data_IF_878401823934
#
_entry.id   IF_878401823934
#
_cell.length_a   1.000
_cell.length_b   1.000
_cell.length_c   1.000
_cell.angle_alpha   90.00
_cell.angle_beta   90.00
_cell.angle_gamma   90.00
#
_symmetry.space_group_name_H-M   'P 1'
#
loop_
_entity.id
_entity.type
_entity.pdbx_description
1 polymer ?
#
# COMPACT_ATOMS: atom_id res chain seq x y z
N UNK A 1 -0.30 -8.28 12.35
CA UNK A 1 -0.88 -8.38 11.06
C UNK A 1 -0.51 -7.70 9.57
N UNK A 2 -0.73 -7.96 8.30
CA UNK A 2 0.16 -7.16 7.47
C UNK A 2 -1.45 -6.89 6.44
N UNK A 3 -1.64 -5.95 5.50
CA UNK A 3 -2.62 -5.80 4.37
C UNK A 3 -2.07 -5.39 3.39
N UNK A 4 -2.90 -5.90 1.99
CA UNK A 4 -2.05 -5.39 0.70
C UNK A 4 -3.61 -5.16 -0.18
N UNK A 5 -3.23 -4.20 -0.80
CA UNK A 5 -4.48 -3.39 -1.69
C UNK A 5 -3.69 -3.53 -3.21
N UNK A 6 -3.90 -3.92 -4.19
CA UNK A 6 -3.37 -3.54 -5.23
C UNK A 6 -4.41 -4.19 -6.59
N UNK A 7 -4.27 -3.19 -7.56
CA UNK A 7 -4.73 -3.23 -8.96
C UNK A 7 -4.11 -4.51 -9.99
N UNK A 8 -5.04 -5.61 -10.25
CA UNK A 8 -4.26 -6.39 -10.78
C UNK A 8 -3.97 -5.98 -12.26
N UNK A 9 -4.33 -5.00 -12.54
CA UNK A 9 -3.96 -4.41 -14.51
C UNK A 9 -2.42 -3.94 -13.93
N UNK A 10 -1.54 -3.86 -12.70
CA UNK A 10 -0.46 -3.34 -12.11
C UNK A 10 -0.24 -2.18 -12.21
N UNK A 11 -1.61 -1.05 -12.02
CA UNK A 11 -2.12 0.26 -11.97
C UNK A 11 -2.71 0.32 -10.89
N UNK A 12 -2.46 1.73 -9.99
CA UNK A 12 -3.57 2.41 -8.34
C UNK A 12 -3.41 3.83 -9.51
N UNK A 13 -4.78 4.16 -9.84
CA UNK A 13 -4.69 5.54 -10.42
C UNK A 13 -4.14 6.10 -11.03
N UNK A 14 -3.46 7.29 -11.63
CA UNK A 14 -2.76 7.61 -12.14
C UNK A 14 -0.80 7.97 -12.01
N UNK A 15 -0.76 6.22 -11.43
CA UNK A 15 0.62 5.98 -10.90
C UNK A 15 1.34 5.11 -11.23
N UNK A 16 2.36 4.45 -11.30
CA UNK A 16 3.05 3.45 -11.25
C UNK A 16 3.36 2.12 -10.52
N UNK A 17 2.18 2.18 -9.93
CA UNK A 17 2.45 1.27 -8.40
C UNK A 17 1.07 0.86 -8.81
N UNK A 18 0.77 -0.70 -8.98
CA UNK A 18 -0.36 -1.35 -8.45
C UNK A 18 -0.85 -1.21 -6.99
N UNK A 19 -0.64 -0.34 -6.37
CA UNK A 19 -0.93 -0.27 -5.07
C UNK A 19 0.24 -0.19 -3.73
N UNK A 20 -0.22 -0.79 -2.59
CA UNK A 20 0.25 -0.79 -1.21
C UNK A 20 0.49 -1.76 -0.65
N UNK A 21 1.14 -1.72 0.50
CA UNK A 21 0.92 -2.78 1.42
C UNK A 21 1.49 -2.09 3.05
N UNK A 22 0.53 -2.91 4.03
CA UNK A 22 0.79 -2.07 5.34
C UNK A 22 0.93 -3.29 6.36
N UNK A 23 2.00 -2.96 7.47
CA UNK A 23 2.09 -3.44 8.58
C UNK A 23 1.93 -3.07 9.74
N UNK A 24 2.16 -3.74 10.77
CA UNK A 24 2.12 -3.24 12.36
C UNK A 24 3.03 -1.98 12.54
N UNK A 25 4.42 -2.02 11.74
CA UNK A 25 5.48 -1.11 11.87
C UNK A 25 5.22 0.25 10.79
N UNK A 26 4.26 -0.10 9.93
CA UNK A 26 3.92 1.18 8.57
C UNK A 26 4.00 2.28 9.15
N UNK A 27 3.13 2.92 10.81
CA UNK A 27 2.89 3.81 10.92
C UNK A 27 4.36 4.51 12.17
N UNK A 28 5.25 3.56 12.30
CA UNK A 28 6.37 3.75 13.34
C UNK A 28 7.78 4.42 12.30
N UNK A 29 7.68 3.60 11.25
CA UNK A 29 8.60 4.07 10.19
C UNK A 29 7.84 5.32 9.65
N UNK A 30 6.66 5.93 9.02
CA UNK A 30 6.15 6.93 8.68
C UNK A 30 6.18 7.91 9.99
N UNK A 31 6.22 8.16 11.18
CA UNK A 31 6.94 8.64 11.93
C UNK A 31 8.45 9.37 12.32
N UNK A 32 9.37 7.99 11.86
CA UNK A 32 10.82 8.76 11.48
C UNK A 32 10.88 9.14 10.81
N UNK A 33 10.18 9.38 9.20
CA UNK A 33 10.27 10.00 8.56
C UNK A 33 9.29 11.14 8.62
N UNK A 34 9.15 11.94 9.53
CA UNK A 34 8.19 12.94 9.66
C UNK A 34 6.51 13.02 8.47
N UNK A 35 6.50 11.90 8.28
CA UNK A 35 4.93 11.76 7.70
C UNK A 35 4.20 11.78 8.24
N UNK A 36 2.95 12.63 8.35
CA UNK A 36 1.64 12.28 8.69
C UNK A 36 0.83 12.08 8.07
N UNK A 37 0.10 10.30 8.05
CA UNK A 37 -0.82 9.78 7.05
C UNK A 37 -2.17 10.48 7.23
N UNK A 38 -2.50 10.98 7.99
CA UNK A 38 -3.89 11.54 8.28
C UNK A 38 -3.96 12.86 7.05
N UNK A 39 -2.58 13.50 7.14
CA UNK A 39 -2.82 14.56 6.02
C UNK A 39 -2.75 14.03 4.55
N UNK A 40 -1.56 12.96 4.59
CA UNK A 40 -1.71 12.53 2.92
C UNK A 40 -2.83 11.86 2.75
N UNK A 41 -3.71 11.49 3.36
CA UNK A 41 -5.17 10.83 3.19
C UNK A 41 -6.05 11.81 2.86
N UNK A 42 -5.99 13.03 3.57
CA UNK A 42 -6.96 14.34 3.54
C UNK A 42 -6.94 15.19 2.05
N UNK A 43 -5.27 14.51 1.31
CA UNK A 43 -4.82 15.45 0.23
C UNK A 43 -5.36 14.08 -0.52
N UNK A 44 -5.66 13.40 -0.52
CA UNK A 44 -5.63 11.95 -1.72
C UNK A 44 -4.00 11.34 -1.81
N UNK A 45 -3.15 12.23 -1.31
CA UNK A 45 -1.92 11.43 -1.57
C UNK A 45 -1.40 10.40 -1.48
N UNK A 46 -1.77 9.36 -1.79
CA UNK A 46 -1.35 8.17 -0.55
C UNK A 46 -0.20 7.67 -1.33
N UNK A 47 0.36 7.91 -2.81
CA UNK A 47 1.34 7.62 -3.28
C UNK A 47 2.28 8.31 -2.94
N UNK A 48 2.49 9.77 -2.67
CA UNK A 48 3.66 10.15 -1.56
C UNK A 48 3.97 9.78 0.04
N UNK A 49 2.99 9.35 0.22
CA UNK A 49 2.80 8.87 1.65
C UNK A 49 3.63 7.24 2.03
N UNK A 50 3.12 6.49 0.80
CA UNK A 50 4.17 5.15 0.74
C UNK A 50 5.26 5.48 0.13
N UNK A 51 5.39 5.85 -1.16
CA UNK A 51 7.00 5.87 -1.55
C UNK A 51 8.32 5.98 -0.47
N UNK A 52 8.07 7.30 0.29
CA UNK A 52 9.45 7.08 1.11
C UNK A 52 9.66 5.76 1.71
N UNK A 53 8.32 5.11 2.18
CA UNK A 53 8.59 3.85 3.17
C UNK A 53 8.57 2.70 2.28
N UNK A 54 9.10 2.76 1.28
CA UNK A 54 9.00 1.74 0.14
C UNK A 54 8.06 0.81 0.61
N UNK A 55 7.20 0.72 0.58
CA UNK A 55 5.90 0.28 0.97
C UNK A 55 4.79 0.41 -0.40
N UNK A 56 5.28 0.72 -1.65
CA UNK A 56 4.36 0.68 -2.77
C UNK A 56 4.94 -0.63 -3.06
N UNK A 57 3.83 -1.19 -4.04
CA UNK A 57 3.81 -2.49 -5.13
C UNK A 57 3.98 -2.53 -6.21
N UNK A 58 5.20 -2.39 -6.86
CA UNK A 58 5.51 -2.26 -8.44
C UNK A 58 5.79 -3.56 -9.34
N UNK A 59 4.45 -3.79 -10.01
CA UNK A 59 4.36 -5.13 -10.93
C UNK A 59 4.95 -4.28 -12.06
N UNK A 60 5.00 -3.13 -12.47
CA UNK A 60 4.02 -2.94 -14.05
C UNK A 60 3.15 -3.46 -14.81
N UNK A 61 2.72 -3.56 -15.71
CA UNK A 61 1.44 -3.00 -16.49
C UNK A 61 1.61 -4.72 -16.97
N UNK A 62 0.19 -5.81 -16.06
CA UNK A 62 -0.07 -7.29 -16.16
C UNK A 62 -0.37 -7.52 -17.21
N UNK A 63 -1.02 -6.97 -18.15
CA UNK A 63 -1.81 -7.01 -19.55
C UNK A 63 -3.01 -7.44 -18.76
N UNK A 64 -3.74 -7.51 -17.84
CA UNK A 64 -5.02 -8.45 -17.51
C UNK A 64 -5.56 -7.47 -16.17
N UNK A 65 -6.76 -7.10 -16.33
CA UNK A 65 -7.34 -6.76 -15.01
C UNK A 65 -8.84 -7.60 -15.04
N UNK A 66 -8.96 -8.03 -13.78
CA UNK A 66 -9.38 -8.59 -12.62
C UNK A 66 -10.19 -7.76 -11.75
N UNK A 67 -10.04 -6.20 -11.80
CA UNK A 67 -10.27 -5.37 -10.44
C UNK A 67 -9.51 -5.56 -9.93
N UNK A 68 -9.51 -5.22 -7.96
CA UNK A 68 -8.56 -4.72 -7.17
C UNK A 68 -8.44 -6.41 -6.00
N UNK A 69 -7.48 -6.70 -5.68
CA UNK A 69 -6.95 -7.60 -5.02
C UNK A 69 -6.87 -7.17 -3.66
N UNK A 70 -7.21 -7.53 -2.32
CA UNK A 70 -7.14 -7.35 -0.68
C UNK A 70 -6.94 -8.51 -0.44
N UNK A 71 -5.38 -8.61 0.36
CA UNK A 71 -5.04 -9.73 1.16
C UNK A 71 -4.95 -9.15 2.64
N UNK A 72 -4.87 -9.47 3.48
CA UNK A 72 -5.25 -9.98 4.71
C UNK A 72 -4.58 -10.63 5.67
N UNK A 73 -3.14 -10.62 5.68
CA UNK A 73 -2.65 -11.55 7.01
C UNK A 73 -2.72 -10.96 8.12
N UNK A 74 -3.23 -12.04 8.98
CA UNK A 74 -3.36 -11.79 10.61
C UNK A 74 -2.35 -13.50 11.37
N UNK A 75 -1.94 -12.87 12.39
CA UNK A 75 -1.55 -14.62 13.28
C UNK A 75 -2.78 -14.71 13.84
N UNK A 76 -2.31 -16.55 13.53
CA UNK A 76 -3.41 -17.12 14.23
C UNK A 76 -2.86 -17.72 15.37
N UNK A 77 -3.55 -17.68 16.08
CA UNK A 77 -3.60 -18.23 17.43
C UNK A 77 -3.93 -19.13 18.16
N UNK A 78 -4.26 -20.02 17.15
CA UNK A 78 -4.82 -21.26 17.29
C UNK A 78 -3.35 -21.97 17.52
N UNK A 79 -3.16 -23.46 18.07
CA UNK A 79 -2.18 -23.81 18.32
C UNK A 79 -1.76 -24.76 17.00
#
# INVERSE_FOLDING_TARGET
AAALSAGTDGTDGPTEAAGAYVDWRTIDRAKKLNLNPHHYLNQNDSFNFFKPLDDLIITGPTKTNVMDLIILIAKSDKP
#
